data_IF_694420010232
#
_entry.id   IF_694420010232
#
_cell.length_a   1.000
_cell.length_b   1.000
_cell.length_c   1.000
_cell.angle_alpha   90.00
_cell.angle_beta   90.00
_cell.angle_gamma   90.00
#
_symmetry.space_group_name_H-M   'P 1'
#
loop_
_entity.id
_entity.type
_entity.pdbx_description
1 polymer ?
#
# COMPACT_ATOMS: atom_id res chain seq x y z
N UNK A 1 66.75 17.01 -20.12
CA UNK A 1 67.19 15.83 -20.14
C UNK A 1 66.15 14.31 -20.07
N UNK A 2 66.89 13.44 -20.54
CA UNK A 2 66.29 11.99 -20.12
C UNK A 2 65.48 12.16 -19.07
N UNK A 3 65.59 12.42 -18.08
CA UNK A 3 64.53 12.48 -16.75
C UNK A 3 63.35 13.20 -17.09
N UNK A 4 63.25 14.32 -17.52
CA UNK A 4 62.47 15.28 -17.87
C UNK A 4 61.11 14.65 -18.78
N UNK A 5 62.28 14.20 -20.00
CA UNK A 5 61.67 12.95 -20.98
C UNK A 5 60.67 12.32 -20.40
N UNK A 6 61.35 11.25 -19.45
CA UNK A 6 60.70 10.08 -19.06
C UNK A 6 59.48 10.69 -18.09
N UNK A 7 59.53 11.46 -17.78
CA UNK A 7 58.48 12.14 -16.39
C UNK A 7 57.22 12.60 -17.64
N UNK A 8 57.40 13.19 -18.49
CA UNK A 8 56.39 14.02 -19.94
C UNK A 8 55.30 12.42 -20.19
N UNK A 9 56.25 11.69 -20.75
CA UNK A 9 55.91 10.39 -21.19
C UNK A 9 55.14 9.10 -20.42
N UNK A 10 55.61 9.42 -18.85
CA UNK A 10 55.15 9.20 -18.04
C UNK A 10 53.19 9.75 -17.52
N UNK A 11 53.81 10.64 -17.49
CA UNK A 11 52.04 11.52 -17.41
C UNK A 11 51.64 11.39 -18.40
N UNK A 12 51.95 11.35 -19.85
CA UNK A 12 51.21 10.96 -21.07
C UNK A 12 50.48 10.08 -20.96
N UNK A 13 50.69 8.99 -19.89
CA UNK A 13 50.51 7.75 -20.23
C UNK A 13 49.37 7.10 -19.12
N UNK A 14 49.78 7.79 -17.57
CA UNK A 14 48.69 8.32 -16.79
C UNK A 14 47.85 9.27 -16.96
N UNK A 15 47.40 10.50 -17.78
CA UNK A 15 46.66 11.46 -17.52
C UNK A 15 45.11 10.38 -18.57
N UNK A 16 45.11 9.72 -19.48
CA UNK A 16 44.33 8.89 -19.88
C UNK A 16 43.32 7.91 -18.90
N UNK A 17 44.31 7.19 -18.00
CA UNK A 17 44.01 6.24 -17.02
C UNK A 17 42.85 7.34 -15.93
N UNK A 18 43.66 8.52 -15.00
CA UNK A 18 43.39 9.15 -14.42
C UNK A 18 41.61 9.82 -14.73
N UNK A 19 41.64 10.17 -15.91
CA UNK A 19 40.18 10.59 -16.43
C UNK A 19 39.29 9.80 -16.87
N UNK A 20 39.78 8.38 -17.27
CA UNK A 20 39.11 7.26 -17.09
C UNK A 20 38.76 6.68 -15.74
N UNK A 21 38.96 6.63 -14.65
CA UNK A 21 39.24 6.70 -13.28
C UNK A 21 37.65 7.73 -12.79
N UNK A 22 37.91 8.97 -12.96
CA UNK A 22 37.11 10.40 -12.73
C UNK A 22 36.20 10.02 -13.04
N UNK A 23 35.94 9.71 -14.67
CA UNK A 23 34.43 9.27 -15.48
C UNK A 23 33.69 8.35 -14.93
N UNK A 24 34.45 6.62 -14.03
CA UNK A 24 34.00 6.11 -13.32
C UNK A 24 33.44 6.45 -11.87
N UNK A 25 34.02 7.47 -11.80
CA UNK A 25 33.85 7.59 -10.42
C UNK A 25 32.43 8.49 -10.39
N UNK A 26 32.32 9.99 -11.24
CA UNK A 26 30.87 10.62 -11.56
C UNK A 26 29.86 9.14 -12.01
N UNK A 27 30.00 8.70 -13.10
CA UNK A 27 29.22 7.56 -13.09
C UNK A 27 28.72 6.99 -11.87
N UNK A 28 29.74 6.29 -11.08
CA UNK A 28 28.72 5.57 -9.67
C UNK A 28 28.36 6.59 -9.27
N UNK A 29 28.76 7.96 -8.92
CA UNK A 29 28.21 8.79 -8.24
C UNK A 29 27.09 9.35 -8.33
N UNK A 30 26.76 9.33 -9.61
CA UNK A 30 25.37 9.45 -10.57
C UNK A 30 24.26 8.49 -10.06
N UNK A 31 25.24 6.78 -10.41
CA UNK A 31 23.71 5.90 -10.25
C UNK A 31 23.35 5.87 -8.51
N UNK A 32 24.65 6.25 -7.53
CA UNK A 32 24.14 6.22 -5.76
C UNK A 32 22.98 7.26 -5.92
N UNK A 33 23.35 8.52 -6.73
CA UNK A 33 21.92 9.62 -6.36
C UNK A 33 20.88 9.23 -6.94
N UNK A 34 20.78 8.87 -7.52
CA UNK A 34 19.24 8.51 -8.29
C UNK A 34 18.90 7.11 -7.51
N UNK A 35 19.66 5.86 -7.01
CA UNK A 35 19.61 5.22 -6.43
C UNK A 35 18.83 5.24 -4.99
N UNK A 36 19.46 6.64 -4.51
CA UNK A 36 18.89 7.04 -3.24
C UNK A 36 17.88 7.59 -3.45
N UNK A 37 17.31 8.53 -4.62
CA UNK A 37 16.49 9.40 -5.14
C UNK A 37 14.75 8.07 -5.62
N UNK A 38 15.40 7.02 -5.65
CA UNK A 38 14.34 6.21 -6.20
C UNK A 38 13.67 5.47 -4.66
N UNK A 39 14.72 5.17 -3.78
CA UNK A 39 14.74 4.71 -2.24
C UNK A 39 13.60 5.53 -1.54
N UNK A 40 13.85 7.01 -1.96
CA UNK A 40 12.97 8.34 -0.63
C UNK A 40 11.57 8.02 -1.64
N UNK A 41 11.82 7.64 -2.44
CA UNK A 41 10.35 7.58 -3.78
C UNK A 41 9.62 6.36 -3.13
N UNK A 42 9.89 5.51 -3.28
CA UNK A 42 9.56 3.96 -2.63
C UNK A 42 9.49 3.83 -1.25
N UNK A 43 9.80 4.83 -0.49
CA UNK A 43 9.84 5.01 1.19
C UNK A 43 8.82 6.05 1.99
N UNK A 44 8.64 6.89 0.51
CA UNK A 44 7.35 7.87 1.09
C UNK A 44 5.56 7.05 0.52
N UNK A 45 5.83 6.33 -0.89
CA UNK A 45 5.07 5.57 -1.55
C UNK A 45 4.78 4.65 -0.78
N UNK A 46 5.59 3.88 0.25
CA UNK A 46 5.55 2.70 1.22
C UNK A 46 4.46 3.11 2.43
N UNK A 47 5.13 4.30 2.59
CA UNK A 47 4.54 4.76 4.17
C UNK A 47 3.13 5.53 3.75
N UNK A 48 2.74 5.93 2.70
CA UNK A 48 1.16 6.45 2.23
C UNK A 48 0.30 4.97 2.11
N UNK A 49 0.61 4.19 1.30
CA UNK A 49 0.33 2.61 1.20
C UNK A 49 -0.35 1.87 2.71
N UNK A 50 0.77 1.85 3.99
CA UNK A 50 -0.03 1.82 5.22
C UNK A 50 -0.34 2.46 5.38
N UNK A 51 -0.72 3.61 5.41
CA UNK A 51 -1.77 4.61 6.21
C UNK A 51 -3.16 4.24 5.39
N UNK A 52 -3.32 3.88 4.42
CA UNK A 52 -4.64 3.53 3.55
C UNK A 52 -4.91 1.94 3.89
N UNK A 53 -3.78 1.27 3.93
CA UNK A 53 -4.15 -0.03 4.58
C UNK A 53 -4.53 -0.28 6.21
N UNK A 54 -4.18 0.71 7.06
CA UNK A 54 -4.44 1.12 8.56
C UNK A 54 -6.05 1.89 8.33
N UNK A 55 -6.45 2.58 7.68
CA UNK A 55 -7.85 3.16 7.36
C UNK A 55 -8.48 2.29 6.88
N UNK A 56 -8.26 1.23 5.72
CA UNK A 56 -9.13 0.03 5.72
C UNK A 56 -9.56 -0.88 6.54
N UNK A 57 -8.25 -1.23 7.30
CA UNK A 57 -8.38 -2.35 8.39
C UNK A 57 -9.50 -1.31 9.26
N UNK A 58 -9.50 -0.48 9.57
CA UNK A 58 -10.41 -0.07 10.64
C UNK A 58 -11.63 0.26 9.83
N UNK A 59 -12.13 0.71 8.56
CA UNK A 59 -13.48 0.22 7.99
C UNK A 59 -13.56 -1.10 8.20
N UNK A 60 -13.06 -1.76 7.88
CA UNK A 60 -13.54 -3.70 7.66
C UNK A 60 -13.84 -4.16 9.14
N UNK A 61 -13.06 -3.69 10.20
CA UNK A 61 -13.28 -3.87 11.47
C UNK A 61 -14.46 -3.17 11.77
N UNK A 62 -15.18 -1.76 11.79
CA UNK A 62 -15.96 -1.39 12.17
C UNK A 62 -17.46 -2.17 11.35
N UNK A 63 -17.32 -2.12 9.87
CA UNK A 63 -18.00 -3.58 9.14
C UNK A 63 -18.53 -4.70 9.89
N UNK A 64 -17.34 -5.13 10.36
CA UNK A 64 -17.93 -6.50 10.96
C UNK A 64 -18.44 -6.81 12.02
N UNK A 65 -18.59 -5.45 12.91
CA UNK A 65 -19.28 -5.18 14.19
C UNK A 65 -20.17 -4.71 13.82
N UNK A 66 -20.40 -3.70 13.07
CA UNK A 66 -21.67 -3.79 12.50
C UNK A 66 -22.63 -5.37 11.47
N UNK A 67 -21.85 -5.86 11.04
CA UNK A 67 -22.28 -7.49 10.58
C UNK A 67 -22.74 -8.28 11.97
N UNK A 68 -21.80 -8.51 12.80
CA UNK A 68 -22.36 -9.12 13.89
C UNK A 68 -23.47 -8.64 14.75
N UNK A 69 -23.63 -7.09 15.02
CA UNK A 69 -24.68 -6.70 15.51
C UNK A 69 -25.88 -6.82 15.05
N UNK A 70 -25.57 -7.12 13.65
CA UNK A 70 -27.20 -7.27 12.79
C UNK A 70 -27.72 -8.91 12.37
N UNK A 71 -26.42 -9.64 12.59
CA UNK A 71 -26.54 -10.72 12.75
C UNK A 71 -26.96 -11.41 13.76
N UNK A 72 -26.89 -10.73 15.26
CA UNK A 72 -27.32 -11.15 16.27
C UNK A 72 -29.03 -10.79 16.63
N UNK A 73 -29.47 -9.27 15.91
CA UNK A 73 -30.62 -9.26 15.20
C UNK A 73 -31.42 -9.62 14.78
N UNK A 74 -31.25 -10.42 13.79
CA UNK A 74 -31.45 -11.76 13.12
C UNK A 74 -32.12 -12.43 13.80
N UNK A 75 -31.34 -13.27 14.45
CA UNK A 75 -31.42 -14.23 15.01
C UNK A 75 -32.47 -14.48 16.23
N UNK A 76 -32.58 -12.81 16.84
CA UNK A 76 -33.50 -12.60 17.95
C UNK A 76 -34.94 -12.44 17.22
N UNK A 77 -34.89 -11.87 16.05
CA UNK A 77 -35.97 -11.49 14.88
C UNK A 77 -36.34 -13.10 14.78
N UNK A 78 -36.10 -14.09 14.63
CA UNK A 78 -36.36 -15.65 14.05
C UNK A 78 -36.79 -15.87 15.13
N UNK A 79 -35.74 -16.03 16.46
CA UNK A 79 -36.62 -16.74 17.72
C UNK A 79 -38.11 -16.23 17.91
N UNK A 80 -38.07 -14.81 17.87
CA UNK A 80 -39.61 -14.34 17.81
C UNK A 80 -40.51 -14.70 17.05
N UNK A 81 -40.23 -15.02 15.64
CA UNK A 81 -41.37 -15.43 14.98
C UNK A 81 -41.54 -16.91 14.80
N UNK A 82 -40.76 -17.47 15.53
CA UNK A 82 -40.90 -19.02 15.90
C UNK A 82 -41.75 -19.15 16.64
N UNK A 83 -42.09 -18.19 17.55
CA UNK A 83 -43.01 -18.35 18.66
C UNK A 83 -44.27 -17.49 18.43
N UNK A 84 -44.74 -17.13 17.14
CA UNK A 84 -46.05 -16.64 16.51
C UNK A 84 -46.05 -17.46 16.48
N UNK A 85 -47.79 -17.78 16.60
CA UNK A 85 -48.54 -18.63 15.81
C UNK A 85 -48.77 -18.75 14.19
N UNK A 86 -48.65 -19.65 13.86
CA UNK A 86 -49.02 -19.74 12.01
C UNK A 86 -49.89 -18.72 11.49
N UNK A 87 -51.17 -18.81 11.88
CA UNK A 87 -52.28 -17.96 12.12
C UNK A 87 -52.02 -16.24 12.20
N UNK A 88 -51.20 -16.11 13.18
CA UNK A 88 -50.99 -14.58 13.13
C UNK A 88 -49.77 -14.07 12.49
N UNK A 89 -49.05 -14.80 11.92
CA UNK A 89 -48.39 -14.39 11.49
C UNK A 89 -48.74 -14.73 9.86
N UNK A 90 -49.50 -15.37 9.07
CA UNK A 90 -50.04 -14.84 8.05
C UNK A 90 -50.87 -14.10 8.08
N UNK A 91 -51.63 -13.47 9.02
CA UNK A 91 -52.54 -12.07 9.40
C UNK A 91 -51.27 -10.33 9.42
N UNK A 92 -50.43 -11.12 9.73
CA UNK A 92 -49.67 -9.65 9.71
C UNK A 92 -48.78 -9.87 8.38
N UNK A 93 -48.68 -10.65 7.38
CA UNK A 93 -48.13 -10.69 6.45
C UNK A 93 -48.91 -9.78 5.41
N UNK A 94 -50.04 -10.80 5.86
CA UNK A 94 -51.20 -9.97 4.69
C UNK A 94 -51.55 -8.81 4.55
N UNK A 95 -51.42 -8.24 6.17
CA UNK A 95 -51.86 -6.62 6.46
C UNK A 95 -50.38 -5.88 5.94
N UNK A 96 -48.98 -6.38 5.86
CA UNK A 96 -47.71 -6.10 5.16
C UNK A 96 -48.35 -5.34 3.93
N UNK A 97 -48.44 -6.72 3.13
CA UNK A 97 -48.23 -6.64 1.46
C UNK A 97 -49.24 -5.62 1.39
N UNK A 98 -50.77 -5.67 2.24
CA UNK A 98 -52.03 -4.32 2.07
C UNK A 98 -51.24 -3.00 2.12
N UNK A 99 -50.79 -2.86 2.40
CA UNK A 99 -49.74 -1.34 3.01
C UNK A 99 -48.50 -0.63 1.78
N UNK A 100 -48.48 -2.52 1.17
CA UNK A 100 -47.43 -1.60 -0.30
C UNK A 100 -47.87 -1.45 -1.19
N UNK A 101 -49.41 -1.78 -1.56
CA UNK A 101 -50.02 -1.15 -2.81
C UNK A 101 -50.79 -0.11 -2.55
#
# INVERSE_FOLDING_TARGET
GKKREEAVALLAQLLPEVESFQAETRRLQDMIASSRMEHRSQQQENTALRKELNKERDRNFEQNVKISALTQRCKRAEKLLDKVPPEVLEHIKRKATARER
#
